data_IF_581534613391
#
_entry.id   IF_581534613391
#
_cell.length_a   1.000
_cell.length_b   1.000
_cell.length_c   1.000
_cell.angle_alpha   90.00
_cell.angle_beta   90.00
_cell.angle_gamma   90.00
#
_symmetry.space_group_name_H-M   'P 1'
#
loop_
_entity.id
_entity.type
_entity.pdbx_description
1 polymer ?
#
# COMPACT_ATOMS: atom_id res chain seq x y z
N UNK A 1 -0.53 13.26 34.83
CA UNK A 1 0.99 12.54 33.87
C UNK A 1 0.61 11.84 32.85
N UNK A 2 0.98 12.41 31.54
CA UNK A 2 0.41 11.79 30.58
C UNK A 2 1.91 11.19 30.37
N UNK A 3 2.47 9.86 30.31
CA UNK A 3 3.38 9.41 29.55
C UNK A 3 3.17 9.31 27.96
N UNK A 4 3.92 9.82 26.96
CA UNK A 4 4.00 10.32 26.22
C UNK A 4 4.33 8.68 25.64
N UNK A 5 3.90 7.76 24.83
CA UNK A 5 4.40 6.72 24.34
C UNK A 5 4.55 6.81 22.58
N UNK A 6 6.17 7.01 22.64
CA UNK A 6 6.81 7.12 21.25
C UNK A 6 5.53 5.93 20.63
N UNK A 7 4.53 6.06 19.45
CA UNK A 7 4.22 5.16 18.85
C UNK A 7 5.56 3.66 17.61
N UNK A 8 5.70 3.44 18.30
CA UNK A 8 7.56 2.24 17.27
C UNK A 8 6.64 1.87 16.31
N UNK A 9 6.16 2.50 15.44
CA UNK A 9 5.98 2.07 13.85
C UNK A 9 5.91 2.73 12.92
N UNK A 10 7.22 3.24 12.11
CA UNK A 10 6.98 3.99 11.06
C UNK A 10 6.50 3.61 9.70
N UNK A 11 5.70 5.15 8.97
CA UNK A 11 5.61 4.84 8.15
C UNK A 11 6.75 5.43 6.79
N UNK A 12 7.18 4.26 6.15
CA UNK A 12 7.86 4.00 5.09
C UNK A 12 7.57 4.74 3.44
N UNK A 13 7.92 6.21 3.20
CA UNK A 13 7.21 6.41 1.58
C UNK A 13 7.92 6.60 0.80
N UNK A 14 8.10 6.00 -0.57
CA UNK A 14 9.18 5.99 -1.19
C UNK A 14 8.31 7.15 -2.50
N UNK A 15 9.11 8.19 -2.82
CA UNK A 15 8.18 9.02 -4.37
C UNK A 15 8.64 8.18 -5.78
N UNK A 16 7.51 7.89 -6.28
CA UNK A 16 7.90 7.30 -7.10
C UNK A 16 8.97 8.11 -8.31
N UNK A 17 8.30 9.24 -8.47
CA UNK A 17 9.07 10.04 -9.53
C UNK A 17 10.54 10.54 -9.24
N UNK A 18 11.04 10.42 -8.18
CA UNK A 18 12.53 10.27 -7.67
C UNK A 18 13.10 9.01 -7.93
N UNK A 19 12.11 7.76 -7.86
CA UNK A 19 12.86 6.68 -7.77
C UNK A 19 12.37 5.93 -9.25
N UNK A 20 12.08 6.65 -9.99
CA UNK A 20 11.62 6.07 -11.35
C UNK A 20 12.99 6.03 -12.50
N UNK A 21 13.95 7.35 -12.04
CA UNK A 21 15.24 7.33 -13.18
C UNK A 21 16.06 5.95 -12.80
N UNK A 22 16.13 5.76 -11.17
CA UNK A 22 16.55 4.46 -10.67
C UNK A 22 16.19 3.14 -11.02
N UNK A 23 14.80 3.40 -11.02
CA UNK A 23 14.43 1.86 -11.44
C UNK A 23 14.41 1.35 -12.91
N UNK A 24 14.01 2.58 -13.75
CA UNK A 24 15.09 2.83 -15.27
C UNK A 24 16.22 2.58 -16.09
N UNK A 25 17.50 2.14 -14.34
CA UNK A 25 18.37 1.83 -14.56
C UNK A 25 18.77 0.40 -13.96
N UNK A 26 17.63 0.00 -13.25
CA UNK A 26 18.01 -1.42 -12.60
C UNK A 26 17.07 -2.58 -12.32
N UNK A 27 16.23 -2.16 -13.24
CA UNK A 27 14.77 -2.86 -13.85
C UNK A 27 14.31 -2.65 -15.01
N UNK A 28 14.72 -4.06 -15.34
CA UNK A 28 13.99 -3.95 -17.11
C UNK A 28 12.60 -3.81 -16.91
N UNK A 29 11.84 -2.65 -17.65
CA UNK A 29 11.04 -2.43 -17.92
C UNK A 29 9.83 -3.00 -18.69
N UNK A 30 10.42 -3.71 -19.48
CA UNK A 30 9.56 -5.36 -20.32
C UNK A 30 9.46 -6.42 -19.11
N UNK A 31 10.18 -6.32 -18.24
CA UNK A 31 9.78 -7.72 -17.71
C UNK A 31 8.73 -7.10 -16.41
N UNK A 32 8.53 -5.94 -16.04
CA UNK A 32 7.55 -5.44 -15.23
C UNK A 32 6.37 -5.18 -15.67
N UNK A 33 6.40 -4.74 -16.80
CA UNK A 33 5.38 -5.29 -17.97
C UNK A 33 4.42 -6.44 -18.15
N UNK A 34 5.17 -7.76 -18.31
CA UNK A 34 5.16 -8.96 -17.89
C UNK A 34 3.93 -9.38 -16.59
N UNK A 35 4.49 -8.51 -15.66
CA UNK A 35 3.74 -9.05 -14.41
C UNK A 35 2.13 -8.47 -14.61
N UNK A 36 1.58 -7.24 -15.65
CA UNK A 36 0.19 -7.23 -16.24
C UNK A 36 -0.79 -8.58 -16.56
N UNK A 37 0.35 -9.61 -17.20
CA UNK A 37 -0.63 -10.43 -18.00
C UNK A 37 -0.62 -11.42 -16.73
N UNK A 38 -0.01 -11.71 -15.78
CA UNK A 38 -0.07 -12.64 -14.87
C UNK A 38 -1.07 -12.52 -13.40
N UNK A 39 -0.58 -11.12 -12.68
CA UNK A 39 -1.35 -10.49 -11.83
C UNK A 39 -2.29 -9.94 -11.74
N UNK A 40 -2.73 -8.97 -12.67
CA UNK A 40 -3.32 -7.74 -13.22
C UNK A 40 -2.31 -6.62 -12.25
N UNK A 41 -1.21 -6.72 -11.84
CA UNK A 41 -0.75 -5.52 -11.42
C UNK A 41 -0.26 -4.53 -12.61
N UNK A 42 -0.97 -3.89 -12.77
CA UNK A 42 -0.84 -2.96 -13.55
C UNK A 42 0.84 -1.84 -13.13
N UNK A 43 1.70 -2.73 -13.27
CA UNK A 43 3.30 -1.82 -12.80
C UNK A 43 3.91 -1.11 -13.76
N UNK A 44 2.18 0.11 -14.62
CA UNK A 44 2.66 0.83 -15.75
C UNK A 44 4.04 1.67 -15.16
N UNK A 45 4.68 1.46 -14.72
CA UNK A 45 5.58 2.62 -14.67
C UNK A 45 5.35 3.89 -15.86
N UNK A 46 4.22 4.73 -16.14
CA UNK A 46 3.91 5.21 -17.22
C UNK A 46 4.64 6.06 -17.59
N UNK A 47 5.53 5.77 -18.60
CA UNK A 47 5.69 6.82 -19.22
C UNK A 47 4.89 7.52 -20.17
N UNK A 48 4.03 8.76 -20.14
CA UNK A 48 3.54 9.55 -20.74
C UNK A 48 1.88 8.91 -20.62
N UNK A 49 0.98 10.09 -20.18
CA UNK A 49 0.06 11.03 -21.10
C UNK A 49 0.27 12.10 -20.97
N UNK A 50 1.73 12.95 -20.59
CA UNK A 50 2.00 14.19 -21.37
C UNK A 50 3.32 13.93 -20.41
N UNK A 51 4.34 14.88 -20.81
CA UNK A 51 5.98 15.03 -20.59
C UNK A 51 6.41 15.55 -19.54
N UNK A 52 6.64 14.55 -18.48
CA UNK A 52 6.78 14.31 -16.98
C UNK A 52 5.90 14.06 -15.88
N UNK A 53 4.68 13.71 -16.10
CA UNK A 53 3.84 13.22 -15.37
C UNK A 53 3.85 11.44 -15.14
N UNK A 54 4.23 10.62 -13.89
CA UNK A 54 4.35 9.45 -13.49
C UNK A 54 3.26 9.29 -12.73
N UNK A 55 2.29 8.36 -13.30
CA UNK A 55 1.16 7.46 -12.34
C UNK A 55 2.23 5.95 -12.03
N UNK A 56 1.89 5.54 -11.01
CA UNK A 56 2.47 3.79 -10.40
C UNK A 56 1.34 4.00 -9.51
N UNK A 57 0.51 2.63 -9.55
CA UNK A 57 -0.11 1.66 -8.96
C UNK A 57 0.68 0.72 -8.42
N UNK A 58 1.38 0.33 -7.90
CA UNK A 58 2.13 -0.85 -7.47
C UNK A 58 1.58 -2.14 -6.19
N UNK A 59 1.02 -2.78 -5.90
CA UNK A 59 0.96 -3.28 -4.51
C UNK A 59 1.78 -4.06 -4.98
N UNK A 60 3.28 -3.97 -4.49
CA UNK A 60 4.05 -4.88 -4.53
C UNK A 60 3.89 -6.54 -3.32
N UNK A 61 2.99 -6.14 -2.58
CA UNK A 61 2.59 -7.34 -1.16
C UNK A 61 2.08 -7.89 -2.05
N UNK A 62 0.54 -7.90 -2.86
CA UNK A 62 0.12 -8.99 -3.43
C UNK A 62 0.75 -9.79 -4.78
N UNK A 63 1.75 -8.86 -5.27
CA UNK A 63 2.60 -9.42 -6.30
C UNK A 63 3.84 -10.88 -5.65
N UNK A 64 3.99 -10.24 -4.25
CA UNK A 64 5.06 -11.11 -3.88
C UNK A 64 4.22 -12.73 -3.46
N UNK A 65 3.13 -12.19 -2.70
CA UNK A 65 2.13 -13.22 -2.39
C UNK A 65 1.74 -14.11 -3.68
N UNK A 66 1.68 -13.87 -4.87
CA UNK A 66 0.97 -14.20 -5.73
C UNK A 66 2.31 -15.16 -6.64
N UNK A 67 3.38 -14.45 -6.54
CA UNK A 67 4.91 -15.16 -6.99
C UNK A 67 4.91 -16.47 -5.80
N UNK A 68 4.62 -15.99 -4.83
CA UNK A 68 5.07 -17.42 -3.66
C UNK A 68 4.19 -18.36 -3.74
N UNK A 69 2.89 -17.75 -3.73
CA UNK A 69 1.48 -19.00 -3.73
C UNK A 69 1.94 -20.33 -5.08
N UNK A 70 2.09 -19.55 -6.42
CA UNK A 70 3.19 -20.93 -7.22
C UNK A 70 1.69 -21.09 -8.35
N UNK A 71 0.72 -20.45 -7.78
CA UNK A 71 -0.66 -20.78 -8.90
C UNK A 71 -0.35 -19.42 -9.90
N UNK A 72 0.57 -18.64 -9.83
CA UNK A 72 0.66 -17.20 -11.25
C UNK A 72 2.75 -17.77 -11.42
N UNK A 73 3.10 -18.48 -12.81
CA UNK A 73 3.90 -18.47 -12.89
C UNK A 73 4.81 -17.08 -13.66
N UNK A 74 6.07 -16.87 -12.37
CA UNK A 74 6.68 -15.80 -12.76
C UNK A 74 7.98 -15.96 -13.93
N UNK A 75 8.51 -15.57 -14.31
CA UNK A 75 9.75 -15.62 -15.29
C UNK A 75 10.77 -15.30 -14.09
N UNK A 76 11.95 -15.57 -14.03
CA UNK A 76 13.01 -15.42 -13.36
C UNK A 76 13.31 -13.61 -13.57
N UNK A 77 12.99 -13.07 -14.74
CA UNK A 77 12.86 -11.67 -15.04
C UNK A 77 12.10 -10.89 -14.28
N UNK A 78 10.39 -10.96 -14.57
CA UNK A 78 9.70 -10.63 -13.42
C UNK A 78 9.95 -11.21 -12.16
N UNK A 79 10.55 -11.82 -11.78
CA UNK A 79 10.72 -12.02 -10.33
C UNK A 79 12.11 -11.14 -9.46
N UNK A 80 12.98 -10.90 -10.59
CA UNK A 80 14.38 -10.57 -10.46
C UNK A 80 14.18 -8.80 -10.77
N UNK A 81 12.59 -8.23 -10.90
CA UNK A 81 11.77 -7.12 -11.83
C UNK A 81 11.50 -6.55 -10.44
N UNK A 82 10.37 -7.16 -9.74
CA UNK A 82 9.65 -7.09 -8.48
C UNK A 82 10.87 -7.13 -7.26
N UNK A 83 11.85 -7.99 -7.04
CA UNK A 83 12.77 -7.60 -6.10
C UNK A 83 13.60 -6.45 -6.14
N UNK A 84 13.71 -6.08 -7.43
CA UNK A 84 14.67 -4.96 -7.50
C UNK A 84 13.71 -3.60 -7.17
N UNK A 85 12.12 -3.45 -7.56
CA UNK A 85 11.35 -2.27 -7.34
C UNK A 85 11.28 -1.88 -5.62
N UNK A 86 11.48 -3.54 -5.04
CA UNK A 86 11.00 -3.65 -3.30
C UNK A 86 12.32 -2.59 -3.43
N UNK A 87 13.73 -3.55 -3.17
CA UNK A 87 14.92 -2.70 -2.89
C UNK A 87 14.69 -1.47 -3.03
N UNK A 88 14.86 -1.06 -4.20
CA UNK A 88 15.12 0.67 -4.42
C UNK A 88 14.17 1.51 -3.30
N UNK A 89 12.99 1.10 -3.63
CA UNK A 89 11.54 1.43 -2.66
C UNK A 89 12.01 1.29 -1.67
N UNK A 90 12.68 0.18 -0.33
CA UNK A 90 13.26 0.51 0.58
C UNK A 90 14.56 0.78 0.74
N UNK A 91 15.05 1.82 0.21
CA UNK A 91 16.45 2.30 -0.13
C UNK A 91 16.36 3.33 1.09
N UNK A 92 17.04 3.86 2.04
CA UNK A 92 17.21 5.21 2.87
C UNK A 92 17.01 5.97 2.21
N UNK A 93 17.75 6.84 1.20
CA UNK A 93 17.90 7.18 0.22
C UNK A 93 16.80 8.31 -0.46
N UNK A 94 15.69 7.01 -0.75
CA UNK A 94 14.38 7.30 -1.23
C UNK A 94 13.05 6.96 -1.16
N UNK A 95 12.91 6.98 0.35
CA UNK A 95 11.94 6.63 1.55
C UNK A 95 12.24 7.89 2.67
N UNK A 96 10.86 8.55 2.51
CA UNK A 96 10.78 9.41 4.44
C UNK A 96 10.61 8.65 5.13
N UNK A 97 11.14 8.48 6.14
CA UNK A 97 10.74 7.71 7.49
C UNK A 97 9.69 8.65 8.54
N UNK A 98 8.47 8.35 8.69
CA UNK A 98 7.46 9.03 9.40
C UNK A 98 6.98 8.40 10.44
N UNK A 99 7.31 8.73 11.94
CA UNK A 99 6.43 8.55 12.96
C UNK A 99 5.14 8.84 12.95
N UNK A 100 3.90 8.68 13.76
CA UNK A 100 2.83 8.97 13.74
C UNK A 100 2.99 9.29 15.26
N UNK A 101 2.63 10.38 15.65
CA UNK A 101 1.69 10.81 17.08
C UNK A 101 0.15 10.35 17.31
N UNK A 102 -0.53 10.85 18.21
CA UNK A 102 -1.65 10.90 18.54
C UNK A 102 -2.48 12.49 17.83
N UNK A 103 -3.28 11.65 16.52
CA UNK A 103 -4.24 13.05 15.53
C UNK A 103 -3.64 13.61 14.88
N UNK A 104 -1.79 13.09 14.71
CA UNK A 104 -1.04 13.53 13.20
C UNK A 104 -2.32 12.50 11.86
N UNK A 105 -2.19 13.37 10.59
CA UNK A 105 -3.23 12.86 9.77
C UNK A 105 -2.44 12.68 8.60
N UNK A 106 -1.63 11.53 8.06
CA UNK A 106 -1.22 11.48 6.38
C UNK A 106 -1.56 11.38 5.36
N UNK A 107 -1.90 12.28 4.80
CA UNK A 107 -2.86 12.25 3.01
C UNK A 107 -1.80 11.63 2.19
N UNK A 108 -1.93 10.36 1.30
CA UNK A 108 -0.91 9.44 0.36
C UNK A 108 -2.08 10.31 -0.63
N UNK A 109 -0.65 10.40 -1.90
CA UNK A 109 -1.77 10.40 -3.28
C UNK A 109 -0.67 9.12 -3.67
N UNK A 110 -1.40 7.63 -4.08
CA UNK A 110 -1.52 6.96 -3.70
C UNK A 110 -1.20 6.25 -5.65
N UNK A 111 -1.29 7.21 -6.31
CA UNK A 111 -0.95 7.79 -7.75
C UNK A 111 0.64 7.84 -8.06
N UNK A 112 1.24 8.65 -7.03
CA UNK A 112 2.78 8.96 -6.95
C UNK A 112 3.62 8.46 -6.04
N UNK A 113 2.90 7.48 -5.15
CA UNK A 113 4.11 7.09 -3.85
C UNK A 113 3.95 5.59 -3.49
N UNK A 114 4.86 4.86 -3.36
CA UNK A 114 4.62 3.47 -2.45
C UNK A 114 4.68 4.02 -1.42
N UNK A 115 3.99 3.04 -0.37
CA UNK A 115 3.90 3.18 0.81
C UNK A 115 3.39 2.10 1.94
N UNK A 116 4.31 2.13 2.91
CA UNK A 116 4.70 0.48 3.98
C UNK A 116 4.72 1.10 5.32
N UNK A 117 5.08 -0.09 6.30
CA UNK A 117 5.23 0.44 7.66
C UNK A 117 5.91 -0.90 8.27
N UNK A 118 7.09 0.14 9.18
CA UNK A 118 7.76 -1.07 9.51
C UNK A 118 7.14 -2.21 10.48
N UNK A 119 7.74 -3.17 10.81
CA UNK A 119 7.19 -4.51 11.78
C UNK A 119 6.83 -3.25 13.06
N UNK A 120 5.22 -4.02 14.11
CA UNK A 120 5.92 -3.26 15.17
C UNK A 120 5.22 -4.60 16.19
N UNK A 121 5.22 -4.11 17.59
CA UNK A 121 4.24 -4.78 18.72
C UNK A 121 3.35 -4.16 19.13
N UNK A 122 2.02 -5.02 19.26
CA UNK A 122 1.25 -4.70 19.95
C UNK A 122 1.17 -4.36 21.60
N UNK A 123 0.89 -3.42 21.66
CA UNK A 123 1.13 -3.39 23.42
C UNK A 123 0.34 -4.31 23.97
N UNK A 124 0.31 -5.01 25.56
CA UNK A 124 -0.12 -5.75 25.94
C UNK A 124 -1.51 -5.54 26.44
N UNK A 125 -1.42 -3.65 26.97
CA UNK A 125 -3.32 -3.68 27.07
C UNK A 125 -3.45 -2.88 25.96
N UNK A 126 -5.13 -3.06 25.94
CA UNK A 126 -5.85 -2.86 24.35
C UNK A 126 -5.65 -1.04 24.01
N UNK A 127 -5.82 -0.71 25.24
CA UNK A 127 -6.07 0.74 24.98
C UNK A 127 -4.27 1.65 24.43
N UNK A 128 -3.40 0.95 24.98
CA UNK A 128 -1.99 1.48 24.64
C UNK A 128 -1.32 1.10 22.97
N UNK A 129 -2.63 -0.15 22.87
CA UNK A 129 -2.40 -0.57 21.07
C UNK A 129 -2.66 0.91 20.00
N UNK A 130 -2.05 0.82 19.40
CA UNK A 130 -1.79 1.50 17.64
C UNK A 130 -3.16 1.36 17.09
N UNK A 131 -4.23 2.12 17.04
CA UNK A 131 -5.26 2.46 16.18
C UNK A 131 -5.13 3.45 15.36
N UNK A 132 -4.99 2.96 14.01
CA UNK A 132 -5.23 3.98 12.77
C UNK A 132 -6.64 3.73 12.02
N UNK A 133 -7.14 5.06 11.78
CA UNK A 133 -8.15 5.19 10.49
C UNK A 133 -7.74 5.06 9.39
N UNK A 134 -8.38 4.75 8.46
CA UNK A 134 -7.80 4.88 7.25
C UNK A 134 -9.38 5.23 6.08
N UNK A 135 -8.95 6.09 5.69
CA UNK A 135 -9.74 6.43 4.28
C UNK A 135 -9.01 6.48 2.99
N UNK A 136 -10.28 5.77 2.16
CA UNK A 136 -9.93 5.94 0.76
C UNK A 136 -10.41 7.28 0.30
N UNK A 137 -9.64 8.18 -0.69
CA UNK A 137 -10.23 9.07 -1.21
C UNK A 137 -10.55 9.56 -3.02
N UNK A 138 -11.17 9.20 -3.86
CA UNK A 138 -11.09 9.83 -5.02
C UNK A 138 -11.35 11.45 -5.09
N UNK A 139 -10.49 12.16 -6.08
CA UNK A 139 -10.14 13.31 -6.30
C UNK A 139 -10.79 13.53 -7.77
N UNK A 140 -12.38 13.78 -8.13
CA UNK A 140 -12.91 13.85 -9.50
C UNK A 140 -11.99 14.34 -10.74
N UNK A 141 -11.33 15.08 -10.33
CA UNK A 141 -10.46 16.55 -11.04
C UNK A 141 -9.45 15.50 -11.51
N UNK A 142 -8.40 14.57 -10.99
CA UNK A 142 -7.41 13.97 -11.10
C UNK A 142 -7.39 13.30 -12.78
N UNK A 143 -6.63 12.74 -13.26
CA UNK A 143 -6.43 12.19 -14.51
C UNK A 143 -7.23 10.77 -14.63
N UNK A 144 -8.00 10.02 -15.13
CA UNK A 144 -8.14 8.67 -15.35
C UNK A 144 -7.38 7.96 -15.25
N UNK A 145 -7.99 6.98 -14.44
CA UNK A 145 -6.53 5.86 -13.91
C UNK A 145 -6.43 5.41 -15.92
N UNK A 146 -5.18 4.59 -15.77
CA UNK A 146 -5.29 4.31 -17.61
C UNK A 146 -6.38 2.98 -17.32
N UNK A 147 -7.10 3.11 -18.28
CA UNK A 147 -7.99 1.29 -18.87
C UNK A 147 -6.88 0.13 -17.94
N UNK A 148 -5.85 0.01 -18.30
CA UNK A 148 -5.25 -1.32 -17.95
C UNK A 148 -5.38 -1.66 -16.12
N UNK A 149 -5.51 -0.62 -15.52
CA UNK A 149 -5.54 -0.62 -14.37
C UNK A 149 -7.10 -1.21 -13.71
N UNK A 150 -7.16 -2.54 -13.59
CA UNK A 150 -8.49 -3.53 -13.20
C UNK A 150 -8.68 -3.57 -11.10
N UNK A 151 -7.55 -2.44 -10.71
CA UNK A 151 -7.83 -2.66 -9.41
C UNK A 151 -8.53 -1.30 -9.10
N UNK A 152 -9.18 -1.47 -7.79
CA UNK A 152 -9.97 -0.84 -7.39
C UNK A 152 -10.96 0.05 -8.01
N UNK A 153 -11.77 -0.97 -8.87
CA UNK A 153 -12.81 -0.15 -9.96
C UNK A 153 -13.91 0.69 -9.47
N UNK A 154 -15.01 0.37 -10.04
CA UNK A 154 -16.04 1.26 -9.50
C UNK A 154 -16.79 0.00 -8.55
N UNK A 155 -17.08 -0.99 -9.17
CA UNK A 155 -17.28 -2.47 -8.54
C UNK A 155 -16.37 -3.09 -7.74
N UNK A 156 -15.16 -3.13 -7.38
CA UNK A 156 -14.11 -3.44 -6.15
C UNK A 156 -14.48 -2.62 -4.97
N UNK A 157 -14.56 -0.88 -5.43
CA UNK A 157 -15.18 -0.30 -4.27
C UNK A 157 -16.80 -0.40 -3.55
N UNK A 158 -17.64 -1.04 -4.25
CA UNK A 158 -19.04 -0.92 -3.97
C UNK A 158 -18.72 -2.66 -3.37
N UNK A 159 -18.04 -3.27 -3.76
CA UNK A 159 -17.89 -4.73 -2.91
C UNK A 159 -17.26 -4.71 -1.37
N UNK A 160 -16.33 -3.72 -1.52
CA UNK A 160 -16.12 -3.68 0.30
C UNK A 160 -16.80 -2.68 0.49
N UNK A 161 -17.70 -1.76 0.64
CA UNK A 161 -18.23 -1.04 1.20
C UNK A 161 -19.79 -1.85 1.94
N UNK A 162 -20.21 -3.03 1.01
CA UNK A 162 -21.14 -3.37 1.28
C UNK A 162 -21.36 -3.75 3.17
N UNK A 163 -20.00 -4.38 3.43
CA UNK A 163 -20.02 -4.98 4.83
C UNK A 163 -19.72 -3.59 5.66
N UNK A 164 -19.86 -2.64 5.10
CA UNK A 164 -19.38 -1.39 6.64
C UNK A 164 -20.50 -1.02 6.96
N UNK A 165 -20.01 -1.67 8.80
CA UNK A 165 -21.15 -1.15 9.78
C UNK A 165 -20.64 0.44 10.21
N UNK A 166 -21.75 1.48 10.52
CA UNK A 166 -21.54 2.93 11.06
C UNK A 166 -20.61 2.75 12.04
N UNK A 167 -20.01 3.21 12.16
CA UNK A 167 -18.95 3.73 13.59
C UNK A 167 -18.24 2.52 13.96
N UNK A 168 -17.92 1.49 13.55
CA UNK A 168 -17.18 0.63 14.08
C UNK A 168 -16.14 0.65 14.05
N UNK A 169 -15.60 1.18 13.70
CA UNK A 169 -14.19 1.85 13.22
C UNK A 169 -13.88 2.78 14.82
N UNK A 170 -14.54 3.01 15.56
CA UNK A 170 -14.55 4.22 16.25
C UNK A 170 -13.95 2.96 17.41
N UNK A 171 -12.53 3.36 18.43
CA UNK A 171 -12.70 2.71 19.85
C UNK A 171 -13.43 1.93 21.07
N UNK A 172 -14.40 2.89 21.27
CA UNK A 172 -15.59 2.29 22.10
C UNK A 172 -16.07 1.30 21.56
N UNK A 173 -16.54 1.11 19.94
CA UNK A 173 -17.22 -0.11 19.04
C UNK A 173 -16.21 -1.38 19.33
N UNK A 174 -14.89 -0.83 18.86
CA UNK A 174 -14.04 -1.85 18.10
C UNK A 174 -13.69 -2.65 18.83
N UNK A 175 -12.87 -1.97 19.77
CA UNK A 175 -12.36 -3.11 21.51
C UNK A 175 -13.54 -3.49 21.98
N UNK A 176 -14.66 -3.20 21.83
CA UNK A 176 -15.45 -3.92 22.90
C UNK A 176 -15.79 -5.34 22.24
N UNK A 177 -16.37 -5.20 21.01
CA UNK A 177 -16.38 -6.50 19.70
C UNK A 177 -15.05 -7.14 19.99
N UNK A 178 -13.96 -6.72 19.86
CA UNK A 178 -12.61 -7.48 20.08
C UNK A 178 -12.50 -8.22 21.47
N UNK A 179 -12.84 -6.92 22.44
CA UNK A 179 -12.82 -8.44 24.06
C UNK A 179 -14.03 -9.66 23.74
N UNK A 180 -15.51 -9.19 23.16
CA UNK A 180 -16.41 -10.21 23.33
C UNK A 180 -16.06 -11.11 22.42
N UNK A 181 -15.14 -11.25 21.68
CA UNK A 181 -14.54 -12.32 20.50
C UNK A 181 -15.07 -12.42 19.17
N UNK A 182 -16.46 -11.09 19.09
CA UNK A 182 -17.71 -11.28 17.76
C UNK A 182 -16.89 -10.35 16.65
N UNK A 183 -15.60 -10.02 16.80
CA UNK A 183 -14.52 -9.67 15.48
C UNK A 183 -14.99 -11.20 14.78
N UNK A 184 -15.04 -11.27 13.57
CA UNK A 184 -14.62 -12.58 12.52
C UNK A 184 -13.26 -12.27 13.02
N UNK A 185 -12.50 -13.68 13.09
CA UNK A 185 -11.21 -14.24 13.14
C UNK A 185 -10.69 -13.74 12.17
N UNK A 186 -9.44 -13.17 12.23
CA UNK A 186 -8.17 -12.54 11.35
C UNK A 186 -7.93 -13.81 10.61
N UNK A 187 -7.92 -13.37 9.53
CA UNK A 187 -7.74 -14.95 8.40
C UNK A 187 -6.33 -14.92 8.80
N UNK A 188 -5.21 -16.04 9.14
CA UNK A 188 -4.26 -16.47 9.38
C UNK A 188 -3.20 -16.12 8.01
#
# INVERSE_FOLDING_TARGET
>A
MMKKGVFRGAARLACVRRTAHLLARYVDTAALCGLREHLNIVLELLRHLEPGEVTCYLPTGYARLAEKSGQVPFTPEESQALYQVRKVAASPELYLDMGFREGDIQFLNNRMMVHGRTDYQDAPKLEDRRHLLRLWIEVPSWPAMPPAQIFHTKEDRALWSQYRQPLNELPSIHYKKLLEGSLAQMVD
#
